data_IF_035937713807
#
_entry.id   IF_035937713807
#
_cell.length_a   1.000
_cell.length_b   1.000
_cell.length_c   1.000
_cell.angle_alpha   90.00
_cell.angle_beta   90.00
_cell.angle_gamma   90.00
#
_symmetry.space_group_name_H-M   'P 1'
#
loop_
_entity.id
_entity.type
_entity.pdbx_description
1 polymer ?
#
# COMPACT_ATOMS: atom_id res chain seq x y z
N UNK A 1 -1.00 -4.03 -14.78
CA UNK A 1 -0.03 -4.30 -13.41
C UNK A 1 -1.39 -4.24 -12.64
N UNK A 2 -1.45 -4.98 -11.54
CA UNK A 2 -2.69 -4.75 -10.28
C UNK A 2 -1.94 -4.43 -9.21
N UNK A 3 -2.43 -3.89 -8.18
CA UNK A 3 -1.87 -3.79 -7.05
C UNK A 3 -3.09 -3.91 -5.78
N UNK A 4 -2.79 -4.41 -4.17
CA UNK A 4 -3.43 -4.67 -2.92
C UNK A 4 -3.06 -3.48 -2.54
N UNK A 5 -3.60 -2.58 -2.40
CA UNK A 5 -3.17 -1.03 -1.03
C UNK A 5 -4.02 -1.63 0.54
N UNK A 6 -3.37 -1.10 0.93
CA UNK A 6 -4.10 -1.61 2.74
C UNK A 6 -3.61 -0.20 3.21
N UNK A 7 -4.95 0.89 3.81
CA UNK A 7 -4.61 1.94 4.05
C UNK A 7 -4.65 1.86 5.64
N UNK A 8 -3.91 2.20 6.61
CA UNK A 8 -4.31 1.72 8.00
C UNK A 8 -4.56 3.09 8.58
N UNK A 9 -5.32 2.90 9.57
CA UNK A 9 -5.94 4.26 9.69
C UNK A 9 -5.36 4.11 11.53
N UNK A 10 -5.36 5.54 11.65
CA UNK A 10 -4.71 5.61 12.94
C UNK A 10 -5.11 4.63 14.22
N UNK A 11 -3.70 3.88 14.47
CA UNK A 11 -3.68 2.91 15.60
C UNK A 11 -3.65 3.92 16.95
N UNK A 12 -5.05 3.20 17.92
CA UNK A 12 -5.11 3.33 19.06
C UNK A 12 -3.93 3.71 19.75
N UNK A 13 -3.20 2.30 20.02
CA UNK A 13 -1.75 2.56 20.35
C UNK A 13 -1.04 2.58 19.38
N UNK A 14 -0.04 3.32 19.07
CA UNK A 14 0.86 3.42 18.12
C UNK A 14 2.35 2.20 18.01
N UNK A 15 2.85 2.22 19.72
CA UNK A 15 3.64 1.37 19.91
C UNK A 15 3.47 0.03 20.01
N UNK A 16 2.18 -0.80 20.12
CA UNK A 16 1.72 -2.17 19.43
C UNK A 16 1.65 -2.16 18.46
N UNK A 17 1.29 -0.93 17.70
CA UNK A 17 1.11 -1.21 15.92
C UNK A 17 2.66 -1.53 15.35
N UNK A 18 3.65 -0.80 15.74
CA UNK A 18 4.69 -0.78 15.17
C UNK A 18 5.40 -1.77 15.82
N UNK A 19 4.86 -2.67 16.65
CA UNK A 19 5.58 -3.77 17.34
C UNK A 19 5.29 -5.05 16.41
N UNK A 20 4.03 -4.71 16.32
CA UNK A 20 3.48 -5.92 15.22
C UNK A 20 3.88 -6.16 13.24
N UNK A 21 4.37 -4.93 13.51
CA UNK A 21 4.41 -4.58 11.79
C UNK A 21 5.26 -5.07 11.63
N UNK A 22 6.74 -5.77 12.11
CA UNK A 22 7.41 -6.66 11.47
C UNK A 22 7.00 -7.93 11.18
N UNK A 23 6.35 -8.40 11.87
CA UNK A 23 5.81 -10.13 12.07
C UNK A 23 4.43 -9.83 10.49
N UNK A 24 4.13 -9.08 10.00
CA UNK A 24 3.29 -8.48 9.05
C UNK A 24 4.19 -8.49 8.11
N UNK A 25 5.00 -7.59 8.12
CA UNK A 25 5.96 -7.63 6.83
C UNK A 25 6.60 -8.60 6.58
N UNK A 26 7.11 -9.63 7.31
CA UNK A 26 7.22 -11.06 7.12
C UNK A 26 6.55 -11.88 6.31
N UNK A 27 5.64 -11.92 6.57
CA UNK A 27 4.50 -12.66 5.58
C UNK A 27 4.10 -12.00 4.38
N UNK A 28 3.56 -10.78 4.56
CA UNK A 28 2.93 -10.19 3.44
C UNK A 28 4.08 -9.87 2.52
N UNK A 29 5.49 -9.48 2.57
CA UNK A 29 6.33 -9.63 1.23
C UNK A 29 6.75 -10.74 0.98
N UNK A 30 6.64 -11.84 1.41
CA UNK A 30 7.16 -13.37 1.08
C UNK A 30 5.76 -14.07 0.57
N UNK A 31 4.92 -12.91 -0.21
CA UNK A 31 3.95 -13.58 -0.92
C UNK A 31 4.46 -14.01 -2.45
N UNK A 32 4.17 -15.21 -2.99
CA UNK A 32 4.62 -15.19 -4.36
C UNK A 32 4.28 -14.31 -5.08
N UNK A 33 4.53 -14.08 -6.31
CA UNK A 33 3.86 -13.29 -7.59
C UNK A 33 4.47 -11.83 -7.18
N UNK A 34 5.24 -11.26 -6.08
CA UNK A 34 5.02 -9.91 -6.01
C UNK A 34 6.00 -9.38 -6.43
N UNK A 35 5.77 -7.86 -6.83
CA UNK A 35 7.02 -7.67 -8.05
C UNK A 35 7.50 -6.47 -7.04
N UNK A 36 7.20 -5.70 -6.38
CA UNK A 36 7.28 -4.44 -5.69
C UNK A 36 6.26 -4.06 -4.51
N UNK A 37 7.09 -3.18 -3.99
CA UNK A 37 6.37 -2.96 -2.37
C UNK A 37 6.54 -1.55 -1.99
N UNK A 38 5.21 -0.67 -1.79
CA UNK A 38 6.13 0.81 -1.61
C UNK A 38 4.96 0.96 -0.14
N UNK A 39 5.52 1.23 0.41
CA UNK A 39 4.99 1.74 1.62
C UNK A 39 5.49 3.49 2.49
N UNK A 40 3.92 4.13 2.18
CA UNK A 40 3.80 5.52 2.87
C UNK A 40 3.56 5.76 4.34
N UNK A 41 4.35 6.51 4.90
CA UNK A 41 4.04 7.05 6.27
C UNK A 41 4.46 8.62 6.41
N UNK A 42 4.17 8.96 7.60
CA UNK A 42 4.08 10.16 7.89
C UNK A 42 3.52 10.82 6.90
N UNK A 43 2.38 10.45 7.11
CA UNK A 43 1.03 10.87 6.25
C UNK A 43 0.65 12.73 6.33
N UNK A 44 0.43 13.69 5.69
CA UNK A 44 -0.23 14.73 5.70
C UNK A 44 -1.25 15.29 4.79
N UNK A 45 -1.83 16.18 4.84
CA UNK A 45 -2.85 16.55 4.12
C UNK A 45 -2.87 18.07 4.31
N UNK A 46 -3.27 19.12 3.27
CA UNK A 46 -3.17 20.97 2.78
C UNK A 46 -4.15 21.01 4.60
N UNK A 47 -5.07 20.27 4.85
CA UNK A 47 -6.44 20.87 5.86
C UNK A 47 -5.77 19.74 7.25
N UNK A 48 -4.09 19.50 7.56
CA UNK A 48 -4.21 19.25 8.50
C UNK A 48 -3.89 17.66 8.90
N UNK A 49 -3.77 17.20 9.67
CA UNK A 49 -3.52 15.48 9.93
C UNK A 49 -4.08 14.80 8.84
N UNK A 50 -3.42 13.26 8.57
CA UNK A 50 -3.95 13.21 7.44
C UNK A 50 -5.02 11.97 8.49
N UNK A 51 -6.09 11.60 7.94
CA UNK A 51 -6.97 10.37 8.06
C UNK A 51 -6.24 8.72 8.20
N UNK A 52 -5.48 8.53 7.86
CA UNK A 52 -4.55 7.27 7.75
C UNK A 52 -3.48 7.58 8.20
N UNK A 53 -3.18 6.20 8.92
CA UNK A 53 -1.32 6.75 9.54
C UNK A 53 -0.31 5.45 8.79
N UNK A 54 -0.96 5.00 7.79
CA UNK A 54 0.22 4.40 6.46
C UNK A 54 -0.60 3.59 5.56
N UNK A 55 -0.08 3.68 4.68
CA UNK A 55 -0.40 2.83 3.48
C UNK A 55 0.39 1.96 2.58
N UNK A 56 0.37 0.76 2.43
CA UNK A 56 1.00 -0.31 2.00
C UNK A 56 0.53 -0.99 0.94
N UNK A 57 1.57 -0.67 -0.24
CA UNK A 57 1.36 -1.03 -1.55
C UNK A 57 1.67 -1.87 -2.14
N UNK A 58 1.19 -3.29 -2.72
CA UNK A 58 1.81 -4.74 -3.50
C UNK A 58 1.06 -4.71 -4.75
N UNK A 59 2.55 -5.02 -5.36
CA UNK A 59 2.39 -4.81 -6.77
C UNK A 59 2.36 -6.07 -7.46
N UNK A 60 1.55 -6.75 -8.54
CA UNK A 60 1.61 -8.19 -9.10
C UNK A 60 1.49 -7.61 -10.72
N UNK A 61 1.89 -8.62 -11.54
CA UNK A 61 1.76 -8.72 -12.99
C UNK A 61 0.10 -8.37 -13.26
N UNK A 62 -0.73 -9.10 -12.63
CA UNK A 62 -2.08 -8.77 -12.84
C UNK A 62 -2.74 -9.19 -11.56
N UNK A 63 -4.19 -9.56 -12.11
CA UNK A 63 -5.19 -9.56 -10.55
C UNK A 63 -5.05 -11.07 -10.67
N UNK A 64 -4.88 -12.31 -11.38
CA UNK A 64 -4.89 -13.56 -11.14
C UNK A 64 -3.39 -13.46 -10.09
N UNK A 65 -1.92 -13.15 -10.35
CA UNK A 65 -1.24 -13.33 -9.80
C UNK A 65 -1.93 -12.59 -8.18
N UNK A 66 -2.21 -11.61 -8.18
CA UNK A 66 -2.63 -11.05 -7.08
C UNK A 66 -3.46 -11.74 -5.93
N UNK A 67 -4.44 -12.67 -6.14
CA UNK A 67 -5.52 -13.29 -5.89
C UNK A 67 -4.48 -14.72 -5.49
N UNK A 68 -3.59 -15.54 -6.19
CA UNK A 68 -2.96 -16.24 -5.75
C UNK A 68 -2.25 -16.14 -4.33
N UNK A 69 -1.81 -14.92 -4.91
CA UNK A 69 -0.57 -14.49 -3.66
C UNK A 69 -1.37 -14.60 -2.17
N UNK A 70 -2.60 -13.62 -2.63
CA UNK A 70 -3.47 -13.82 -1.32
C UNK A 70 -4.19 -14.95 -0.84
N UNK A 71 -4.24 -15.92 -1.22
CA UNK A 71 -4.56 -17.30 -1.12
C UNK A 71 -3.46 -18.31 -0.90
N UNK A 72 -2.21 -18.19 -0.74
CA UNK A 72 -1.34 -18.70 -1.05
C UNK A 72 -0.99 -18.56 0.98
N UNK A 73 -0.24 -19.44 1.33
CA UNK A 73 0.14 -19.82 2.58
C UNK A 73 0.28 -18.32 3.22
N UNK A 74 1.54 -18.05 2.58
CA UNK A 74 2.11 -16.43 3.48
C UNK A 74 1.13 -15.39 3.45
N UNK A 75 0.25 -15.61 2.01
CA UNK A 75 -1.09 -14.68 2.26
C UNK A 75 -1.82 -14.57 3.20
N UNK A 76 -2.13 -15.82 3.09
CA UNK A 76 -3.22 -16.38 4.62
C UNK A 76 -2.56 -15.88 6.32
N UNK A 77 -1.28 -16.28 5.87
CA UNK A 77 -0.67 -15.71 7.49
C UNK A 77 -0.66 -14.52 7.56
N UNK A 78 -0.70 -13.26 6.51
CA UNK A 78 -0.43 -12.31 6.60
C UNK A 78 -1.47 -11.37 7.12
N UNK A 79 -2.72 -12.22 6.35
CA UNK A 79 -4.12 -11.71 6.59
C UNK A 79 -4.23 -11.85 8.16
N UNK A 80 -3.53 -13.18 8.80
CA UNK A 80 -3.91 -13.37 9.90
C UNK A 80 -3.18 -12.52 11.09
N UNK A 81 -2.49 -12.23 10.47
CA UNK A 81 -1.40 -10.84 11.11
C UNK A 81 -1.95 -9.47 11.22
N UNK A 82 -2.54 -9.41 10.14
CA UNK A 82 -3.12 -7.96 9.62
C UNK A 82 -4.52 -7.68 11.25
N UNK A 83 -5.24 -9.13 11.30
CA UNK A 83 -5.98 -9.04 12.40
C UNK A 83 -5.64 -8.23 13.55
N UNK A 84 -4.96 -8.96 13.88
CA UNK A 84 -4.01 -8.69 15.19
C UNK A 84 -3.36 -7.39 15.37
N UNK A 85 -2.69 -6.79 14.28
CA UNK A 85 -1.92 -5.75 13.82
C UNK A 85 -2.91 -4.39 13.70
N UNK A 86 -3.86 -4.59 12.98
CA UNK A 86 -5.05 -3.08 12.88
C UNK A 86 -6.54 -4.15 13.32
N UNK A 87 -7.16 -4.74 14.09
CA UNK A 87 -8.23 -4.80 13.89
C UNK A 87 -9.75 -3.99 13.44
N UNK A 88 -9.88 -4.21 12.32
CA UNK A 88 -10.98 -3.47 11.90
C UNK A 88 -10.39 -2.04 11.79
N UNK A 89 -9.34 -1.72 11.38
CA UNK A 89 -8.45 -0.33 11.17
C UNK A 89 -7.93 -0.38 10.31
N UNK A 90 -8.74 -0.57 8.99
CA UNK A 90 -8.03 -0.90 8.05
C UNK A 90 -8.84 -0.80 6.62
N UNK A 91 -8.03 -0.45 5.69
CA UNK A 91 -9.12 -0.41 4.38
C UNK A 91 -8.59 -1.25 3.54
N UNK A 92 -8.87 -2.05 2.41
CA UNK A 92 -8.13 -2.81 1.41
C UNK A 92 -8.76 -2.08 0.05
N UNK A 93 -7.91 -1.94 -1.26
CA UNK A 93 -8.53 -1.86 -2.21
C UNK A 93 -7.46 -2.21 -3.15
N UNK A 94 -8.28 -3.03 -4.21
CA UNK A 94 -7.72 -3.48 -5.37
C UNK A 94 -7.74 -2.17 -6.80
N UNK A 95 -6.96 -2.66 -7.30
CA UNK A 95 -7.14 -1.61 -8.07
C UNK A 95 -5.60 -1.85 -9.85
N UNK A 96 -6.02 -1.81 -10.72
CA UNK A 96 -5.53 -1.44 -12.07
C UNK A 96 -4.40 -0.28 -11.64
N UNK A 97 -3.13 -1.11 -12.18
CA UNK A 97 -2.12 0.21 -11.90
C UNK A 97 -1.68 0.50 -13.71
N UNK A 98 -1.46 1.76 -13.88
CA UNK A 98 -0.94 2.07 -15.53
C UNK A 98 -0.18 3.59 -15.02
N UNK A 99 1.16 2.93 -15.56
CA UNK A 99 2.16 3.50 -15.34
C UNK A 99 2.47 4.65 -16.53
N UNK A 100 2.09 5.67 -16.50
CA UNK A 100 2.45 6.79 -17.71
C UNK A 100 3.57 7.43 -17.24
N UNK A 101 4.46 8.03 -18.49
CA UNK A 101 5.40 8.52 -18.68
C UNK A 101 4.89 10.24 -19.16
N UNK A 102 4.81 11.07 -18.44
CA UNK A 102 4.66 11.86 -18.44
C UNK A 102 5.49 13.43 -19.99
N UNK A 103 4.50 12.93 -21.04
CA UNK A 103 4.99 13.97 -22.20
C UNK A 103 6.07 14.85 -21.93
N UNK A 104 7.01 15.07 -22.07
CA UNK A 104 7.86 16.23 -21.95
C UNK A 104 7.59 17.39 -22.65
N UNK A 105 7.26 18.79 -22.02
CA UNK A 105 6.63 19.82 -22.80
C UNK A 105 6.94 20.35 -24.00
N UNK A 106 6.60 19.85 -24.62
CA UNK A 106 7.61 20.33 -26.14
C UNK A 106 7.96 21.96 -26.03
N UNK A 107 7.77 22.63 -25.54
CA UNK A 107 8.34 24.12 -25.07
C UNK A 107 7.59 24.42 -24.12
N UNK A 108 8.69 25.57 -23.60
CA UNK A 108 7.56 26.24 -22.50
C UNK A 108 6.33 26.91 -22.93
N UNK A 109 5.69 26.99 -22.53
CA UNK A 109 4.36 27.75 -22.67
C UNK A 109 4.56 29.45 -22.43
N UNK A 110 4.45 30.09 -23.53
CA UNK A 110 4.38 31.42 -22.98
C UNK A 110 4.31 31.68 -22.07
N UNK A 111 3.05 31.59 -21.56
CA UNK A 111 2.38 31.63 -20.68
C UNK A 111 3.32 31.16 -19.44
N UNK A 112 3.93 30.19 -19.51
CA UNK A 112 4.79 30.26 -18.42
C UNK A 112 6.05 31.02 -18.10
N UNK A 113 6.53 31.38 -19.19
CA UNK A 113 6.98 32.83 -18.89
C UNK A 113 6.60 33.62 -18.42
N UNK A 114 5.37 33.86 -18.76
CA UNK A 114 5.16 35.36 -18.10
C UNK A 114 4.85 35.39 -16.88
#
# INVERSE_FOLDING_TARGET
MYKLAILFRNPPDITKFEETWPDFIHFAEAMPGLLRVEVSSSLSSPQGPAEFYKIHEFYFADKTAMDKAMMSEKGTRAGGVLQVLAPGGYILLFADVQEDIPRPPAEPPEADKK
#
